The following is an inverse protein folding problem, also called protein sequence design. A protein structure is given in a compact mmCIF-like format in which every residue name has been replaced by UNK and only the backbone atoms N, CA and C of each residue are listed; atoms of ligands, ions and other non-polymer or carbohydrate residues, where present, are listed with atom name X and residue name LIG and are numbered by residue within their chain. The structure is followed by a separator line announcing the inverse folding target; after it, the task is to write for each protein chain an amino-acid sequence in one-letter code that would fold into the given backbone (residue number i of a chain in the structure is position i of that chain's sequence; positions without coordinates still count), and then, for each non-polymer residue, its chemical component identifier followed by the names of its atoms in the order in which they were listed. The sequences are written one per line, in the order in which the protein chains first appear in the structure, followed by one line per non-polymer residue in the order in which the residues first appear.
data_IF_386511678479
#
_entry.id   IF_386511678479
#
_cell.length_a   1.000
_cell.length_b   1.000
_cell.length_c   1.000
_cell.angle_alpha   90.00
_cell.angle_beta   90.00
_cell.angle_gamma   90.00
#
_symmetry.space_group_name_H-M   'P 1'
#
loop_
_entity.id
_entity.type
_entity.pdbx_description
1 polymer ?
#
# COMPACT_ATOMS: atom_id res chain seq x y z
N UNK A 1 -68.15 50.16 53.27
CA UNK A 1 -67.71 48.84 52.84
C UNK A 1 -66.93 48.98 50.88
N UNK A 2 -66.02 48.67 50.76
CA UNK A 2 -64.94 47.88 50.65
C UNK A 2 -63.74 48.37 50.85
N UNK A 3 -62.81 47.75 51.30
CA UNK A 3 -61.29 48.17 50.93
C UNK A 3 -61.01 47.11 49.83
N UNK A 4 -60.06 47.88 49.37
CA UNK A 4 -58.33 47.14 49.30
C UNK A 4 -57.81 48.56 47.53
N UNK A 5 -56.06 48.80 48.29
CA UNK A 5 -55.81 49.03 47.50
C UNK A 5 -54.00 48.06 47.61
N UNK A 6 -53.43 48.31 46.77
CA UNK A 6 -52.55 48.89 45.73
C UNK A 6 -52.06 48.91 44.91
N UNK A 7 -50.88 48.79 43.64
CA UNK A 7 -49.71 49.55 43.50
C UNK A 7 -49.38 50.13 42.17
N UNK A 8 -49.33 51.30 42.03
CA UNK A 8 -48.49 51.86 40.56
C UNK A 8 -47.35 51.19 39.84
N UNK A 9 -47.34 51.86 38.40
CA UNK A 9 -46.18 51.72 37.84
C UNK A 9 -46.74 52.35 36.39
N UNK A 10 -46.70 53.68 36.31
CA UNK A 10 -46.39 54.48 34.64
C UNK A 10 -44.57 54.72 35.19
N UNK A 11 -44.22 54.36 33.99
CA UNK A 11 -42.82 55.27 33.10
C UNK A 11 -42.49 54.23 31.66
N UNK A 12 -42.60 55.41 30.84
CA UNK A 12 -41.84 54.68 29.88
C UNK A 12 -40.61 55.56 29.11
N UNK A 13 -39.51 54.69 28.99
CA UNK A 13 -37.93 54.96 29.03
C UNK A 13 -37.54 54.23 27.85
N UNK A 14 -36.70 54.48 26.86
CA UNK A 14 -35.91 54.01 25.69
C UNK A 14 -34.82 53.67 26.11
N UNK A 15 -34.12 52.53 24.91
CA UNK A 15 -33.50 51.39 24.95
C UNK A 15 -32.02 52.54 25.01
N UNK A 16 -31.20 53.10 25.96
CA UNK A 16 -29.75 52.92 26.34
C UNK A 16 -28.92 51.58 25.84
N UNK A 17 -28.45 51.68 24.50
CA UNK A 17 -26.97 51.03 24.47
C UNK A 17 -26.01 51.54 25.73
N UNK A 18 -25.71 50.49 26.13
CA UNK A 18 -24.77 50.14 27.13
C UNK A 18 -23.95 49.07 26.85
N UNK A 19 -22.48 49.22 26.18
CA UNK A 19 -21.58 48.70 25.80
C UNK A 19 -20.34 48.02 26.84
N UNK A 20 -20.97 47.10 27.67
CA UNK A 20 -20.42 46.35 28.87
C UNK A 20 -19.23 45.33 27.67
N UNK A 21 -18.05 45.93 27.39
CA UNK A 21 -17.09 45.70 26.79
C UNK A 21 -16.51 44.77 28.23
N UNK A 22 -17.21 43.47 27.49
CA UNK A 22 -16.53 42.29 28.32
C UNK A 22 -14.64 42.00 27.98
N UNK A 23 -13.97 42.55 28.14
CA UNK A 23 -12.34 41.92 27.75
C UNK A 23 -12.44 40.83 28.52
N UNK A 24 -12.82 39.82 27.27
CA UNK A 24 -12.16 38.40 27.11
C UNK A 24 -10.74 38.69 26.57
N UNK A 25 -9.98 37.95 27.70
CA UNK A 25 -8.51 37.70 27.98
C UNK A 25 -8.54 37.15 26.78
N UNK A 26 -7.23 37.12 25.83
CA UNK A 26 -7.11 36.47 24.78
C UNK A 26 -6.12 35.53 24.85
N UNK A 27 -7.08 34.09 24.62
CA UNK A 27 -6.29 32.65 24.66
C UNK A 27 -6.85 32.11 23.27
N UNK A 28 -6.59 32.81 21.96
CA UNK A 28 -7.14 32.53 21.04
C UNK A 28 -6.42 31.58 20.50
N UNK A 29 -6.47 30.01 21.56
CA UNK A 29 -5.89 28.52 20.96
C UNK A 29 -6.54 28.62 19.42
N UNK A 30 -6.78 29.62 18.25
CA UNK A 30 -7.22 29.74 16.88
C UNK A 30 -6.58 27.97 16.54
N UNK A 31 -7.85 27.42 16.59
CA UNK A 31 -7.77 25.93 16.13
C UNK A 31 -8.20 26.89 14.26
N UNK A 32 -7.20 26.49 13.69
CA UNK A 32 -7.12 26.91 12.37
C UNK A 32 -8.10 26.55 11.72
N UNK A 33 -9.72 27.08 11.26
CA UNK A 33 -10.39 26.13 10.34
C UNK A 33 -9.61 25.43 9.26
N UNK A 34 -10.12 24.18 9.26
CA UNK A 34 -8.96 23.01 8.51
C UNK A 34 -9.30 23.32 7.19
N UNK A 35 -8.93 24.18 6.38
CA UNK A 35 -9.03 24.45 5.07
C UNK A 35 -9.20 22.78 4.31
N UNK A 36 -10.46 22.95 3.71
CA UNK A 36 -10.21 21.58 3.02
C UNK A 36 -9.05 21.16 1.97
N UNK A 37 -8.85 19.91 2.23
CA UNK A 37 -7.36 19.24 1.30
C UNK A 37 -7.58 20.11 -0.25
N UNK A 38 -6.51 20.05 -1.41
CA UNK A 38 -6.88 21.21 -2.69
C UNK A 38 -7.52 20.11 -3.52
N UNK A 39 -7.44 18.55 -3.11
CA UNK A 39 -7.71 17.65 -4.07
C UNK A 39 -9.85 17.89 -3.78
N UNK A 40 -9.93 18.73 -2.93
CA UNK A 40 -11.66 18.29 -2.55
C UNK A 40 -11.81 19.31 -3.45
N UNK A 41 -11.16 20.93 -3.78
CA UNK A 41 -11.64 22.01 -4.67
C UNK A 41 -12.00 21.45 -5.79
N UNK A 42 -10.74 20.56 -6.36
CA UNK A 42 -10.78 20.24 -7.47
C UNK A 42 -11.91 19.56 -7.57
N UNK A 43 -12.19 18.22 -7.09
CA UNK A 43 -13.37 17.63 -7.09
C UNK A 43 -14.46 18.88 -7.34
N UNK A 44 -15.13 19.66 -6.16
CA UNK A 44 -16.53 20.09 -6.51
C UNK A 44 -16.51 21.32 -7.48
N UNK A 45 -15.30 21.57 -8.33
CA UNK A 45 -15.01 22.49 -9.47
C UNK A 45 -15.56 22.11 -10.74
N UNK A 46 -15.19 20.80 -10.74
CA UNK A 46 -14.94 20.06 -12.14
C UNK A 46 -16.40 19.35 -12.49
N UNK A 47 -16.26 18.38 -11.02
CA UNK A 47 -17.19 16.86 -11.08
C UNK A 47 -18.12 16.98 -10.20
N UNK A 48 -18.55 18.46 -9.84
CA UNK A 48 -19.77 18.48 -8.75
C UNK A 48 -19.94 17.27 -7.58
N UNK A 49 -19.11 16.93 -6.94
CA UNK A 49 -19.01 15.92 -5.86
C UNK A 49 -19.89 15.71 -4.80
N UNK A 50 -21.32 14.79 -5.04
CA UNK A 50 -22.12 14.93 -3.76
C UNK A 50 -21.40 14.91 -2.72
N UNK A 51 -22.17 15.23 -1.57
CA UNK A 51 -22.08 15.52 0.06
C UNK A 51 -22.23 13.82 0.63
N UNK A 52 -23.20 13.46 0.25
CA UNK A 52 -22.80 11.90 0.46
C UNK A 52 -21.76 11.21 0.42
N UNK A 53 -21.05 11.46 -0.93
CA UNK A 53 -19.53 10.62 -1.57
C UNK A 53 -18.52 11.07 -0.26
N UNK A 54 -18.02 12.39 -0.26
CA UNK A 54 -17.48 13.01 0.63
C UNK A 54 -17.54 12.06 2.07
N UNK A 55 -18.81 12.42 2.80
CA UNK A 55 -18.73 11.89 3.89
C UNK A 55 -18.45 10.46 4.28
N UNK A 56 -18.95 9.90 3.04
CA UNK A 56 -18.44 8.09 2.71
C UNK A 56 -17.30 7.82 2.97
N UNK A 57 -16.38 8.66 1.80
CA UNK A 57 -14.64 8.58 2.19
C UNK A 57 -14.23 9.07 3.46
N UNK A 58 -14.55 10.04 3.79
CA UNK A 58 -14.05 10.80 5.19
C UNK A 58 -14.11 9.63 6.31
N UNK A 59 -15.58 9.22 6.41
CA UNK A 59 -15.46 7.97 7.20
C UNK A 59 -14.83 6.57 7.14
N UNK A 60 -14.74 6.39 5.87
CA UNK A 60 -13.88 5.40 5.35
C UNK A 60 -12.00 5.53 5.35
N UNK A 61 -11.68 7.12 5.32
CA UNK A 61 -10.62 7.06 5.86
C UNK A 61 -10.31 7.47 7.23
N UNK A 62 -11.10 7.54 7.96
CA UNK A 62 -10.95 7.50 9.61
C UNK A 62 -11.01 6.19 9.66
N UNK A 63 -11.88 5.67 9.81
CA UNK A 63 -11.98 3.90 10.25
C UNK A 63 -10.14 3.11 9.30
N UNK A 64 -9.93 3.70 8.28
CA UNK A 64 -8.53 3.46 7.71
C UNK A 64 -7.81 3.44 8.41
N UNK A 65 -7.52 4.87 8.76
CA UNK A 65 -6.34 5.55 9.89
C UNK A 65 -6.15 4.79 10.89
N UNK A 66 -7.36 4.52 11.40
CA UNK A 66 -7.47 4.07 12.66
C UNK A 66 -7.16 2.44 12.82
N UNK A 67 -7.68 1.75 11.68
CA UNK A 67 -6.78 0.46 11.60
C UNK A 67 -5.30 0.28 11.49
N UNK A 68 -5.27 1.25 10.92
CA UNK A 68 -3.27 1.50 10.15
C UNK A 68 -2.23 1.92 11.72
N UNK A 69 -3.33 2.83 12.60
CA UNK A 69 -2.80 3.01 13.82
C UNK A 69 -2.48 2.00 14.98
N UNK A 70 -3.96 1.24 14.85
CA UNK A 70 -3.74 -0.08 15.84
C UNK A 70 -2.94 -1.22 15.41
N UNK A 71 -2.80 -1.50 14.02
CA UNK A 71 -2.08 -2.68 13.54
C UNK A 71 -0.75 -2.48 12.89
N UNK A 72 -0.35 -0.95 13.38
CA UNK A 72 0.98 -0.49 12.36
C UNK A 72 2.31 -2.04 12.49
N UNK A 73 2.22 -2.50 13.35
CA UNK A 73 3.29 -3.77 13.41
C UNK A 73 3.21 -4.97 12.18
N UNK A 74 1.51 -5.07 12.16
CA UNK A 74 1.22 -6.59 11.30
C UNK A 74 1.79 -5.90 9.79
N UNK A 75 1.33 -4.77 9.32
CA UNK A 75 1.83 -3.91 8.11
C UNK A 75 3.06 -4.04 7.83
N UNK A 76 3.88 -3.76 9.28
CA UNK A 76 5.39 -3.73 9.05
C UNK A 76 6.43 -4.59 8.49
N UNK A 77 5.69 -5.53 9.65
CA UNK A 77 5.94 -7.06 9.21
C UNK A 77 5.65 -7.89 7.52
N UNK A 78 4.00 -7.57 7.27
CA UNK A 78 3.40 -8.02 5.89
C UNK A 78 4.61 -7.40 5.23
N UNK A 79 4.76 -6.11 4.85
CA UNK A 79 5.88 -5.21 4.27
C UNK A 79 7.11 -6.13 3.82
N UNK A 80 7.75 -6.30 5.27
CA UNK A 80 9.09 -7.25 5.30
C UNK A 80 8.57 -8.58 4.38
N UNK A 81 7.97 -8.93 4.79
CA UNK A 81 7.58 -10.61 3.89
C UNK A 81 7.83 -10.24 2.41
N UNK A 82 6.61 -9.71 2.16
CA UNK A 82 6.74 -9.20 0.73
C UNK A 82 8.09 -8.69 0.44
N UNK A 83 8.86 -7.99 0.47
CA UNK A 83 9.81 -7.14 0.57
C UNK A 83 10.87 -8.72 0.12
N UNK A 84 11.13 -9.60 1.41
CA UNK A 84 11.79 -10.44 1.35
C UNK A 84 11.52 -11.30 0.01
N UNK A 85 10.00 -11.75 -0.09
CA UNK A 85 9.80 -12.68 -1.65
C UNK A 85 10.42 -12.34 -2.96
N UNK A 86 9.91 -11.05 -3.22
CA UNK A 86 10.02 -10.08 -4.23
C UNK A 86 12.10 -10.08 -4.28
N UNK A 87 12.82 -10.34 -3.55
CA UNK A 87 14.12 -10.22 -3.05
C UNK A 87 14.71 -11.61 -3.33
N UNK A 88 13.99 -12.62 -2.64
CA UNK A 88 14.32 -14.17 -3.01
C UNK A 88 13.83 -14.38 -4.64
N UNK A 89 12.69 -13.65 -5.61
CA UNK A 89 11.97 -14.15 -6.54
C UNK A 89 13.11 -14.28 -7.58
N UNK A 90 14.04 -13.68 -8.21
CA UNK A 90 15.14 -13.79 -9.36
C UNK A 90 16.39 -15.34 -9.01
N UNK A 91 16.27 -15.31 -7.94
CA UNK A 91 16.84 -16.26 -7.23
C UNK A 91 16.13 -17.67 -7.51
N UNK A 92 15.10 -18.15 -7.38
CA UNK A 92 14.46 -19.20 -7.41
C UNK A 92 13.66 -19.21 -8.80
N UNK A 93 13.42 -18.05 -9.61
CA UNK A 93 13.73 -18.39 -11.07
C UNK A 93 14.81 -18.74 -11.90
N UNK A 94 15.92 -18.75 -11.65
CA UNK A 94 17.20 -18.40 -12.17
C UNK A 94 16.87 -20.32 -11.69
N UNK A 95 17.24 -20.40 -10.70
CA UNK A 95 17.61 -21.91 -10.24
C UNK A 95 16.19 -23.04 -10.88
N UNK A 96 15.01 -22.51 -10.75
CA UNK A 96 14.15 -23.30 -11.95
C UNK A 96 14.40 -23.45 -13.34
N UNK A 97 15.09 -22.14 -14.00
CA UNK A 97 15.16 -22.21 -15.09
C UNK A 97 16.77 -22.95 -15.70
N UNK A 98 17.36 -22.91 -14.81
CA UNK A 98 18.91 -23.42 -14.56
C UNK A 98 18.53 -25.41 -14.72
N UNK A 99 17.63 -26.05 -13.85
CA UNK A 99 17.23 -26.78 -13.66
C UNK A 99 16.52 -27.78 -14.87
N UNK A 100 15.65 -26.98 -15.48
CA UNK A 100 14.89 -26.94 -16.87
C UNK A 100 15.78 -27.42 -17.69
N UNK A 101 16.62 -26.18 -17.75
CA UNK A 101 18.03 -26.84 -18.69
C UNK A 101 18.62 -27.64 -18.51
N UNK A 102 19.12 -27.99 -17.24
CA UNK A 102 20.39 -29.38 -17.38
C UNK A 102 18.99 -30.25 -17.42
N UNK A 103 17.67 -30.56 -17.45
CA UNK A 103 16.64 -31.78 -17.47
C UNK A 103 16.92 -31.59 -19.41
N UNK A 104 16.51 -30.94 -19.86
CA UNK A 104 16.34 -30.83 -21.32
C UNK A 104 17.84 -31.38 -21.81
N UNK A 105 19.05 -30.46 -21.51
CA UNK A 105 20.21 -30.95 -21.77
C UNK A 105 20.59 -32.79 -21.71
N UNK A 106 20.24 -33.22 -20.75
CA UNK A 106 20.28 -34.87 -19.98
C UNK A 106 19.28 -35.42 -21.23
N UNK A 107 18.30 -35.00 -21.35
CA UNK A 107 17.16 -35.80 -22.36
C UNK A 107 18.47 -35.81 -24.01
N UNK A 108 18.37 -34.83 -24.32
CA UNK A 108 19.03 -34.48 -25.69
C UNK A 108 20.59 -35.38 -26.14
N UNK A 109 21.49 -34.95 -24.61
CA UNK A 109 22.84 -36.33 -24.92
C UNK A 109 22.09 -37.85 -24.81
N UNK A 110 21.05 -38.29 -23.96
CA UNK A 110 20.52 -39.58 -23.95
C UNK A 110 19.98 -39.82 -25.61
N UNK A 111 19.03 -39.23 -25.91
CA UNK A 111 18.51 -39.13 -27.40
C UNK A 111 19.54 -39.33 -28.66
N UNK A 112 20.03 -38.38 -28.60
CA UNK A 112 20.97 -37.84 -29.87
C UNK A 112 22.40 -38.86 -30.01
N UNK A 113 22.64 -38.94 -28.99
CA UNK A 113 23.82 -39.83 -28.73
C UNK A 113 24.11 -41.27 -28.39
N UNK A 114 22.81 -41.83 -27.97
CA UNK A 114 22.71 -43.31 -28.25
C UNK A 114 23.46 -43.64 -26.72
N UNK A 115 23.98 -42.92 -25.86
CA UNK A 115 25.12 -42.65 -24.90
C UNK A 115 24.27 -43.50 -23.54
N UNK A 116 23.72 -44.84 -24.01
CA UNK A 116 23.67 -46.08 -22.96
C UNK A 116 24.14 -46.63 -21.97
N UNK A 117 25.66 -46.29 -22.40
CA UNK A 117 26.90 -46.40 -21.44
C UNK A 117 27.32 -45.08 -20.61
N UNK A 118 26.79 -44.16 -20.78
CA UNK A 118 26.90 -43.03 -19.98
C UNK A 118 26.83 -43.42 -18.40
N UNK A 119 28.25 -42.97 -17.47
CA UNK A 119 27.48 -42.67 -15.78
C UNK A 119 26.69 -41.55 -15.53
N UNK A 120 25.63 -41.50 -14.87
CA UNK A 120 24.98 -40.96 -14.36
C UNK A 120 25.77 -39.79 -14.07
N UNK A 121 26.52 -39.37 -13.22
CA UNK A 121 27.76 -37.94 -12.41
C UNK A 121 27.85 -37.45 -14.20
N UNK A 122 28.58 -37.96 -14.99
CA UNK A 122 29.17 -37.65 -16.41
C UNK A 122 28.01 -37.17 -17.39
N UNK A 123 26.87 -37.09 -17.04
CA UNK A 123 25.89 -36.94 -17.82
C UNK A 123 25.33 -35.59 -17.16
N UNK A 124 25.43 -35.74 -15.83
CA UNK A 124 25.18 -34.59 -14.80
C UNK A 124 25.95 -33.45 -15.48
N UNK A 125 27.55 -33.48 -15.18
CA UNK A 125 28.26 -32.90 -15.55
C UNK A 125 28.38 -32.00 -16.74
N UNK A 126 28.07 -32.75 -17.80
CA UNK A 126 27.75 -32.39 -19.11
C UNK A 126 26.35 -31.67 -19.22
N UNK A 127 26.01 -32.08 -18.80
CA UNK A 127 24.30 -31.28 -18.93
C UNK A 127 24.60 -30.12 -18.14
N UNK A 128 25.57 -30.04 -17.32
CA UNK A 128 25.53 -28.48 -16.72
C UNK A 128 26.49 -27.64 -17.10
N UNK A 129 27.18 -28.35 -17.58
CA UNK A 129 28.74 -27.19 -18.33
C UNK A 129 27.97 -27.55 -20.03
N UNK A 130 27.04 -27.69 -20.24
CA UNK A 130 26.39 -27.30 -21.83
C UNK A 130 25.08 -26.39 -20.94
N UNK A 131 24.34 -25.94 -20.44
CA UNK A 131 23.49 -25.35 -19.45
C UNK A 131 24.36 -24.01 -18.94
N UNK A 132 25.73 -23.75 -18.59
CA UNK A 132 26.68 -23.01 -18.82
C UNK A 132 27.07 -22.50 -19.68
N UNK A 133 26.86 -22.65 -21.23
CA UNK A 133 27.51 -22.47 -22.18
C UNK A 133 28.70 -22.85 -22.76
N UNK A 134 28.81 -24.53 -22.14
CA UNK A 134 30.15 -24.98 -22.50
C UNK A 134 29.83 -25.86 -23.79
N UNK A 135 30.89 -26.49 -24.62
CA UNK A 135 30.29 -27.09 -25.87
C UNK A 135 31.19 -28.71 -25.52
N UNK A 136 31.40 -29.03 -24.58
CA UNK A 136 32.52 -30.39 -24.41
C UNK A 136 31.19 -31.56 -24.66
N UNK A 137 30.01 -31.22 -25.14
CA UNK A 137 29.09 -32.71 -25.77
C UNK A 137 29.15 -32.51 -27.36
N UNK A 138 29.77 -31.60 -27.84
CA UNK A 138 30.09 -31.61 -29.18
C UNK A 138 31.12 -32.35 -30.00
N UNK A 139 32.40 -32.21 -28.90
CA UNK A 139 33.47 -33.28 -28.52
C UNK A 139 32.74 -34.32 -28.69
N UNK A 140 32.55 -34.92 -27.96
CA UNK A 140 31.74 -35.96 -28.04
C UNK A 140 31.28 -37.10 -29.15
N UNK A 141 30.66 -35.55 -29.79
CA UNK A 141 30.01 -36.08 -31.30
C UNK A 141 31.38 -36.52 -32.61
N UNK A 142 32.27 -35.37 -32.51
CA UNK A 142 33.25 -35.70 -33.18
C UNK A 142 34.17 -37.30 -32.81
N UNK A 143 34.05 -37.66 -32.00
CA UNK A 143 35.19 -38.50 -31.44
C UNK A 143 34.07 -40.23 -31.95
N UNK A 144 32.67 -40.14 -32.51
CA UNK A 144 32.31 -41.17 -32.69
C UNK A 144 32.08 -41.06 -34.38
N UNK A 145 32.67 -40.43 -35.29
CA UNK A 145 33.17 -40.07 -37.14
C UNK A 145 34.66 -41.00 -36.95
#
# INVERSE_FOLDING_TARGET
MEKKEPRKAQDIKNPTFVNKKLKASSNSNNKKDKILPWWVELLFVQIGLPDKWLIKVLQSKRKSTELIKNEKRLIVTFLLILAGLTYFYPVVKYSKTKLECERIAKNYIIENKNLIKIKRQQLRMLSTNFCNGGDEIYQLENLKD
#
